data_IF_974046816616
#
_entry.id   IF_974046816616
#
_cell.length_a   1.000
_cell.length_b   1.000
_cell.length_c   1.000
_cell.angle_alpha   90.00
_cell.angle_beta   90.00
_cell.angle_gamma   90.00
#
_symmetry.space_group_name_H-M   'P 1'
#
loop_
_entity.id
_entity.type
_entity.pdbx_description
1 polymer ?
#
# COMPACT_ATOMS: atom_id res chain seq x y z
N UNK A 1 -23.02 -2.27 6.18
CA UNK A 1 -21.61 -2.91 5.75
C UNK A 1 -22.17 -2.91 3.93
N UNK A 2 -21.01 -2.29 3.01
CA UNK A 2 -21.30 -2.28 1.80
C UNK A 2 -20.34 -3.38 1.19
N UNK A 3 -21.32 -4.09 0.05
CA UNK A 3 -20.84 -5.38 -0.38
C UNK A 3 -19.36 -5.10 -1.23
N UNK A 4 -18.31 -5.92 -1.10
CA UNK A 4 -16.92 -6.09 -2.20
C UNK A 4 -17.53 -5.80 -3.15
N UNK A 5 -16.82 -5.44 -4.25
CA UNK A 5 -16.86 -4.69 -5.36
C UNK A 5 -16.35 -5.56 -6.51
N UNK A 6 -16.78 -6.63 -7.27
CA UNK A 6 -15.63 -7.07 -8.11
C UNK A 6 -15.58 -6.10 -9.51
N UNK A 7 -14.39 -5.99 -10.03
CA UNK A 7 -13.81 -5.20 -11.01
C UNK A 7 -13.20 -6.29 -12.34
N UNK A 8 -13.57 -6.72 -13.36
CA UNK A 8 -13.07 -7.37 -14.27
C UNK A 8 -12.92 -7.11 -15.53
N UNK A 9 -11.66 -7.06 -16.21
CA UNK A 9 -11.32 -6.59 -17.53
C UNK A 9 -10.51 -7.90 -18.17
N UNK A 10 -10.95 -8.90 -19.41
CA UNK A 10 -9.75 -10.05 -19.76
C UNK A 10 -10.50 -10.83 -18.87
N UNK A 11 -9.15 -11.61 -18.87
CA UNK A 11 -8.79 -12.78 -17.54
C UNK A 11 -8.31 -11.89 -15.97
N UNK A 12 -7.90 -10.64 -16.24
CA UNK A 12 -8.46 -9.91 -14.66
C UNK A 12 -9.21 -10.20 -13.83
N UNK A 13 -9.17 -10.29 -12.32
CA UNK A 13 -10.21 -9.82 -11.60
C UNK A 13 -9.72 -8.86 -10.27
N UNK A 14 -10.39 -8.38 -10.10
CA UNK A 14 -9.98 -7.57 -8.50
C UNK A 14 -11.12 -7.02 -8.21
N UNK A 15 -10.84 -7.35 -6.44
CA UNK A 15 -11.98 -7.33 -5.52
C UNK A 15 -11.80 -6.39 -4.44
N UNK A 16 -12.31 -5.30 -4.53
CA UNK A 16 -12.54 -3.90 -3.78
C UNK A 16 -13.32 -4.17 -2.17
N UNK A 17 -12.63 -3.81 -1.49
CA UNK A 17 -13.31 -4.02 0.01
C UNK A 17 -13.66 -2.33 0.55
N UNK A 18 -14.54 -1.72 0.44
CA UNK A 18 -15.05 -0.39 0.81
C UNK A 18 -14.79 -0.58 2.11
N UNK A 19 -15.36 -1.27 2.98
CA UNK A 19 -15.39 -1.46 4.59
C UNK A 19 -14.67 -1.56 4.97
N UNK A 20 -13.42 -2.07 4.35
CA UNK A 20 -11.88 -2.16 4.78
C UNK A 20 -10.69 -1.65 4.43
N UNK A 21 -11.35 -0.46 4.38
CA UNK A 21 -9.83 1.10 4.17
C UNK A 21 -10.28 0.75 2.92
N UNK A 22 -10.80 0.83 1.88
CA UNK A 22 -11.08 1.05 0.61
C UNK A 22 -9.97 0.10 0.03
N UNK A 23 -9.49 -1.01 0.53
CA UNK A 23 -8.60 -2.03 -0.09
C UNK A 23 -9.05 -2.54 -1.52
N UNK A 24 -7.84 -2.81 -2.34
CA UNK A 24 -7.82 -4.15 -3.09
C UNK A 24 -8.08 -5.43 -2.18
N UNK A 25 -8.39 -6.07 -2.11
CA UNK A 25 -8.91 -7.50 -1.37
C UNK A 25 -8.24 -8.05 -2.07
N UNK A 26 -8.53 -8.41 -3.01
CA UNK A 26 -7.87 -9.89 -4.15
C UNK A 26 -7.44 -8.92 -5.49
N UNK A 27 -6.53 -9.88 -6.01
CA UNK A 27 -6.14 -9.18 -6.98
C UNK A 27 -5.36 -10.56 -8.09
N UNK A 28 -6.36 -11.05 -8.98
CA UNK A 28 -6.34 -12.37 -9.82
C UNK A 28 -5.80 -11.83 -11.30
N UNK A 29 -4.62 -12.28 -11.75
CA UNK A 29 -4.32 -12.46 -13.34
C UNK A 29 -4.56 -14.02 -13.79
N UNK A 30 -5.45 -13.93 -14.61
CA UNK A 30 -4.69 -15.69 -15.17
C UNK A 30 -5.61 -16.99 -14.21
N UNK A 31 -6.51 -16.13 -13.41
CA UNK A 31 -7.00 -17.16 -12.29
C UNK A 31 -6.08 -17.16 -10.91
N UNK A 32 -4.82 -16.53 -11.28
CA UNK A 32 -3.87 -16.69 -9.99
C UNK A 32 -3.98 -15.31 -9.02
N UNK A 33 -4.20 -15.55 -7.74
CA UNK A 33 -4.52 -14.71 -6.86
C UNK A 33 -3.25 -13.98 -6.44
N UNK A 34 -2.60 -13.28 -6.73
CA UNK A 34 -1.22 -12.60 -6.34
C UNK A 34 -1.30 -11.54 -5.47
N UNK A 35 -2.30 -11.33 -4.52
CA UNK A 35 -2.14 -10.62 -3.11
C UNK A 35 -2.25 -11.78 -2.05
N UNK A 36 -1.89 -11.46 -0.62
CA UNK A 36 -2.64 -11.77 0.53
C UNK A 36 -3.50 -11.59 0.50
N UNK A 37 -4.67 -12.19 0.75
CA UNK A 37 -6.26 -11.97 1.38
C UNK A 37 -6.91 -12.19 2.43
N UNK A 38 -6.38 -12.33 3.05
CA UNK A 38 -6.12 -12.35 4.80
C UNK A 38 -5.28 -12.43 5.53
N UNK A 39 -5.10 -11.94 6.77
CA UNK A 39 -3.69 -11.89 7.63
C UNK A 39 -4.42 -11.79 9.00
N UNK A 40 -3.20 -11.28 9.95
CA UNK A 40 -3.59 -11.35 10.93
C UNK A 40 -3.49 -9.83 11.61
N UNK A 41 -4.62 -8.89 11.04
CA UNK A 41 -4.86 -7.64 11.64
C UNK A 41 -4.92 -7.44 10.16
N UNK A 42 -5.59 -5.75 10.31
CA UNK A 42 -5.43 -4.89 9.08
C UNK A 42 -4.66 -4.55 8.29
N UNK A 43 -3.26 -4.60 8.93
CA UNK A 43 -1.87 -4.43 8.40
C UNK A 43 -1.35 -5.21 7.66
N UNK A 44 -2.13 -6.59 7.43
CA UNK A 44 -1.03 -7.64 7.04
C UNK A 44 -2.00 -8.39 5.61
N UNK A 45 -2.80 -7.75 4.99
CA UNK A 45 -2.88 -8.31 3.68
C UNK A 45 -3.36 -7.06 2.69
N UNK A 46 -4.22 -7.68 1.35
CA UNK A 46 -4.44 -6.70 0.51
C UNK A 46 -3.84 -5.74 -0.21
N UNK A 47 -4.11 -4.86 -0.31
CA UNK A 47 -3.71 -3.67 -1.41
C UNK A 47 -4.46 -2.24 -0.64
N UNK A 48 -3.25 -1.55 0.44
CA UNK A 48 -4.62 -0.46 0.97
C UNK A 48 -3.42 0.71 0.94
N UNK A 49 -4.88 1.49 0.44
CA UNK A 49 -4.52 3.32 0.84
C UNK A 49 -3.66 3.53 2.05
N UNK A 50 -2.16 4.11 1.97
CA UNK A 50 -2.09 4.68 3.11
C UNK A 50 -1.87 6.56 3.08
N UNK A 51 -3.45 6.55 3.88
CA UNK A 51 -3.60 8.27 3.82
C UNK A 51 -3.96 8.14 4.99
N UNK A 52 -4.62 10.00 5.96
CA UNK A 52 -3.26 11.11 5.03
C UNK A 52 -1.77 10.57 5.13
N UNK A 53 -1.31 9.70 5.61
CA UNK A 53 0.05 9.66 5.62
C UNK A 53 0.64 8.03 5.98
N UNK A 54 1.75 8.26 4.73
CA UNK A 54 2.53 6.24 4.81
C UNK A 54 3.74 6.58 5.97
N UNK A 55 3.75 5.32 6.02
CA UNK A 55 4.89 5.19 7.00
C UNK A 55 4.69 4.81 8.56
N UNK A 56 5.51 5.54 9.47
CA UNK A 56 5.51 5.63 10.59
C UNK A 56 5.68 7.33 11.26
N UNK A 57 4.51 7.66 11.77
CA UNK A 57 4.71 8.91 12.82
C UNK A 57 5.53 8.58 14.10
N UNK A 58 6.62 9.09 14.25
CA UNK A 58 7.02 8.91 15.95
C UNK A 58 6.07 9.36 16.74
N UNK A 59 5.94 8.26 18.18
CA UNK A 59 5.33 8.52 19.01
C UNK A 59 3.98 9.33 18.97
N UNK A 60 3.45 9.06 17.75
CA UNK A 60 1.85 9.54 17.10
C UNK A 60 2.41 10.93 17.20
N UNK A 61 3.10 11.61 16.77
CA UNK A 61 3.71 13.35 16.69
C UNK A 61 3.55 13.93 15.58
N UNK A 62 2.40 14.52 14.73
CA UNK A 62 2.54 15.52 13.81
C UNK A 62 2.99 16.92 14.06
N UNK A 63 3.79 17.42 13.53
CA UNK A 63 3.97 18.92 13.95
C UNK A 63 4.13 19.84 12.26
N UNK A 64 3.16 20.20 12.46
CA UNK A 64 2.76 21.18 11.39
C UNK A 64 2.34 22.30 11.64
N UNK A 65 2.85 23.48 10.78
CA UNK A 65 2.17 24.55 11.05
C UNK A 65 2.73 25.43 12.42
N UNK A 66 3.33 24.54 13.03
CA UNK A 66 3.71 24.93 14.29
C UNK A 66 3.55 24.91 15.28
N UNK A 67 1.99 23.79 15.81
CA UNK A 67 1.29 22.96 15.97
C UNK A 67 1.53 21.63 16.29
N UNK A 68 1.83 20.89 17.30
CA UNK A 68 1.97 19.40 17.91
C UNK A 68 0.44 18.61 17.78
N UNK A 69 0.18 17.86 17.16
CA UNK A 69 -1.40 16.99 17.05
C UNK A 69 -1.19 15.83 17.18
N UNK A 70 -1.57 15.52 17.96
CA UNK A 70 -1.53 13.81 18.54
C UNK A 70 -2.43 12.64 17.93
N UNK A 71 -1.95 12.07 17.00
CA UNK A 71 -2.93 10.58 16.20
C UNK A 71 -2.40 9.66 17.16
N UNK A 72 -3.73 8.58 17.06
CA UNK A 72 -3.59 7.21 17.61
C UNK A 72 -2.80 6.07 17.23
N UNK A 73 -1.98 5.39 18.52
CA UNK A 73 -0.60 4.59 18.35
C UNK A 73 -1.16 3.12 18.34
N UNK A 74 -2.75 2.96 18.30
CA UNK A 74 -3.53 1.48 18.39
C UNK A 74 -2.66 0.64 17.83
N UNK A 75 -2.06 0.55 16.51
CA UNK A 75 -1.93 -0.55 15.82
C UNK A 75 -0.57 -0.69 15.50
N UNK A 76 0.19 -0.05 15.71
CA UNK A 76 2.02 -0.26 15.74
C UNK A 76 2.66 0.57 17.01
N UNK A 77 1.97 0.56 18.55
CA UNK A 77 2.43 1.55 19.22
C UNK A 77 4.16 1.27 19.63
N UNK A 78 5.08 2.17 20.25
CA UNK A 78 4.70 3.14 20.26
C UNK A 78 4.36 4.30 19.37
N UNK A 79 4.21 3.91 17.74
CA UNK A 79 4.17 4.97 16.52
C UNK A 79 2.70 4.60 16.04
N UNK A 80 2.22 6.15 15.42
CA UNK A 80 1.25 5.79 14.44
C UNK A 80 1.82 5.16 13.45
N UNK A 81 0.60 4.82 12.36
CA UNK A 81 1.49 3.74 10.90
C UNK A 81 -0.25 4.29 9.58
N UNK A 82 0.02 4.24 9.19
CA UNK A 82 -0.58 4.27 7.58
C UNK A 82 -2.01 5.22 7.88
N UNK A 83 -1.89 6.22 8.25
CA UNK A 83 -3.30 7.15 8.34
C UNK A 83 -4.27 6.64 9.32
N UNK A 84 -5.63 7.39 9.45
CA UNK A 84 -6.73 7.48 9.59
C UNK A 84 -8.10 6.36 9.23
N UNK A 85 -7.22 6.52 7.88
CA UNK A 85 -8.01 5.24 7.07
C UNK A 85 -8.14 3.73 6.97
N UNK A 86 -6.99 3.38 7.58
CA UNK A 86 -7.11 2.12 6.89
C UNK A 86 -7.98 0.68 7.51
N UNK A 87 -8.89 1.19 8.41
CA UNK A 87 -10.06 0.44 8.94
C UNK A 87 -11.20 1.16 8.51
N UNK A 88 -11.47 2.28 8.04
CA UNK A 88 -12.64 3.32 7.56
C UNK A 88 -13.25 2.58 6.40
N UNK A 89 -14.78 2.84 6.61
CA UNK A 89 -15.54 2.49 5.33
C UNK A 89 -15.87 3.52 4.75
N UNK A 90 -15.42 3.34 3.28
CA UNK A 90 -15.08 4.74 2.19
C UNK A 90 -16.71 3.96 1.17
N UNK A 91 -17.04 5.62 0.75
CA UNK A 91 -18.44 5.33 0.36
C UNK A 91 -17.83 5.78 -0.91
N UNK A 92 -18.45 4.49 -1.72
CA UNK A 92 -19.06 4.11 -3.22
C UNK A 92 -19.53 5.85 -4.18
N UNK A 93 -18.54 6.43 -4.80
CA UNK A 93 -19.46 7.35 -5.49
C UNK A 93 -19.45 6.98 -6.89
N UNK A 94 -18.57 6.30 -7.68
CA UNK A 94 -18.55 5.97 -8.78
C UNK A 94 -18.70 4.62 -9.10
N UNK A 95 -19.41 3.58 -9.78
CA UNK A 95 -18.99 2.20 -10.56
C UNK A 95 -19.43 1.79 -11.88
N UNK A 96 -18.64 1.06 -12.23
CA UNK A 96 -18.59 0.39 -13.60
C UNK A 96 -18.31 -1.07 -13.43
N UNK A 97 -18.12 -1.86 -14.93
CA UNK A 97 -17.81 -3.31 -14.82
C UNK A 97 -15.95 -3.27 -14.41
N UNK A 98 -15.40 -2.60 -14.48
CA UNK A 98 -13.73 -2.38 -14.29
C UNK A 98 -13.43 -1.24 -13.86
N UNK A 99 -14.25 -0.49 -13.23
CA UNK A 99 -13.71 0.77 -12.19
C UNK A 99 -14.64 1.25 -11.24
N UNK A 100 -13.80 1.11 -10.02
CA UNK A 100 -14.44 2.04 -8.99
C UNK A 100 -14.03 3.33 -8.46
N UNK A 101 -14.88 4.25 -7.94
CA UNK A 101 -14.29 5.33 -7.38
C UNK A 101 -14.46 5.50 -5.92
N UNK A 102 -14.11 5.15 -5.00
CA UNK A 102 -14.07 5.19 -3.30
C UNK A 102 -13.89 6.73 -2.97
N UNK A 103 -14.66 7.61 -2.27
CA UNK A 103 -14.56 8.62 -1.00
C UNK A 103 -14.88 8.46 0.23
N UNK A 104 -13.94 9.04 1.17
CA UNK A 104 -13.72 8.49 2.68
C UNK A 104 -13.44 10.08 3.65
N UNK A 105 -14.16 10.98 4.04
CA UNK A 105 -13.79 12.31 4.47
C UNK A 105 -12.44 11.74 6.04
N UNK A 106 -11.29 12.70 5.67
CA UNK A 106 -10.81 12.97 6.73
C UNK A 106 -10.88 13.96 8.25
N UNK A 107 -11.93 12.95 9.02
CA UNK A 107 -12.44 13.95 10.07
C UNK A 107 -11.28 13.12 11.26
N UNK A 108 -11.75 13.35 12.76
CA UNK A 108 -11.15 12.60 13.98
C UNK A 108 -10.82 11.58 13.68
N UNK A 109 -9.38 11.21 14.04
CA UNK A 109 -8.53 11.50 14.75
C UNK A 109 -8.04 13.05 13.72
N UNK A 110 -7.91 13.29 12.74
CA UNK A 110 -7.24 14.05 11.49
C UNK A 110 -7.48 15.22 12.15
N UNK A 111 -6.49 16.02 12.30
CA UNK A 111 -7.11 17.66 12.91
C UNK A 111 -7.58 18.85 11.35
N UNK A 112 -7.01 18.29 10.70
CA UNK A 112 -7.13 19.46 9.68
C UNK A 112 -8.44 18.87 8.61
N UNK A 113 -9.11 17.97 8.68
CA UNK A 113 -10.75 17.79 8.01
C UNK A 113 -9.83 17.25 6.54
N UNK A 114 -11.30 17.28 5.55
CA UNK A 114 -10.67 17.08 4.53
C UNK A 114 -11.23 15.98 3.52
N UNK A 115 -10.64 15.61 2.52
CA UNK A 115 -11.52 14.39 2.07
C UNK A 115 -10.64 13.54 1.30
N UNK A 116 -11.01 12.20 0.75
CA UNK A 116 -9.47 11.55 -0.26
C UNK A 116 -10.89 10.58 -1.44
N UNK A 117 -10.28 10.84 -2.61
CA UNK A 117 -11.41 9.94 -3.05
C UNK A 117 -9.64 8.53 -3.85
N UNK A 118 -10.05 7.54 -3.79
CA UNK A 118 -9.64 6.50 -4.48
C UNK A 118 -10.05 5.69 -5.48
N UNK A 119 -9.52 6.11 -6.80
CA UNK A 119 -9.76 5.73 -8.52
C UNK A 119 -9.15 4.56 -8.55
N UNK A 120 -10.07 3.27 -9.14
CA UNK A 120 -9.47 2.30 -9.45
C UNK A 120 -9.78 1.55 -10.69
N UNK A 121 -9.21 1.53 -11.81
CA UNK A 121 -9.50 0.76 -13.05
C UNK A 121 -8.62 -0.41 -13.74
N UNK A 122 -9.41 -1.20 -13.71
CA UNK A 122 -9.34 -2.27 -14.15
C UNK A 122 -9.12 -2.18 -15.63
N UNK A 123 -7.56 -3.08 -16.21
CA UNK A 123 -7.52 -3.54 -17.96
C UNK A 123 -7.18 -4.88 -18.05
N UNK A 124 -6.89 -5.55 -19.11
CA UNK A 124 -6.87 -7.20 -19.12
C UNK A 124 -5.10 -7.05 -18.16
N UNK A 125 -4.21 -6.50 -18.87
CA UNK A 125 -3.14 -6.31 -17.95
C UNK A 125 -2.57 -5.57 -16.51
N UNK A 126 -3.35 -4.32 -16.85
CA UNK A 126 -3.11 -3.30 -16.20
C UNK A 126 -4.10 -2.82 -14.62
N UNK A 127 -3.71 -2.75 -13.59
CA UNK A 127 -4.19 -2.09 -12.62
C UNK A 127 -4.16 -0.69 -12.19
N UNK A 128 -4.94 0.12 -12.87
CA UNK A 128 -4.12 1.79 -12.61
C UNK A 128 -5.39 2.23 -10.73
N UNK A 129 -4.50 2.86 -10.44
CA UNK A 129 -4.96 3.18 -8.28
C UNK A 129 -4.22 4.70 -8.64
N UNK A 130 -5.13 5.57 -8.22
CA UNK A 130 -4.90 6.74 -7.98
C UNK A 130 -6.03 7.17 -6.56
N UNK A 131 -5.09 8.11 -5.90
CA UNK A 131 -5.50 8.67 -4.94
C UNK A 131 -5.42 10.48 -5.19
N UNK A 132 -6.21 10.76 -4.57
CA UNK A 132 -6.51 12.32 -4.77
C UNK A 132 -6.83 12.80 -3.61
N UNK A 133 -6.12 13.67 -2.26
CA UNK A 133 -5.90 14.42 -0.99
C UNK A 133 -6.75 15.33 -1.26
N UNK A 134 -7.83 16.02 -0.70
CA UNK A 134 -8.11 17.60 -0.92
C UNK A 134 -8.21 17.96 0.45
N UNK A 135 -7.65 18.77 0.72
CA UNK A 135 -7.57 19.55 2.34
C UNK A 135 -9.09 20.13 2.10
N UNK A 136 -8.92 20.50 3.77
CA UNK A 136 -10.20 21.05 4.57
C UNK A 136 -9.78 22.19 3.82
N UNK A 137 -10.40 22.95 5.22
CA UNK A 137 -10.51 24.80 5.42
C UNK A 137 -9.52 25.16 5.37
N UNK A 138 -8.04 24.77 5.30
CA UNK A 138 -6.96 24.79 5.58
C UNK A 138 -5.96 24.58 4.73
N UNK A 139 -4.55 24.96 4.51
CA UNK A 139 -3.27 23.95 4.13
C UNK A 139 -3.06 22.82 5.33
N UNK A 140 -2.83 21.14 4.90
CA UNK A 140 -2.50 20.35 5.82
C UNK A 140 -1.36 19.66 4.91
N UNK A 141 -0.56 19.02 5.92
CA UNK A 141 0.31 18.13 5.42
C UNK A 141 -0.20 16.76 4.58
N UNK A 142 0.12 16.13 3.83
CA UNK A 142 0.34 14.81 3.34
C UNK A 142 0.85 13.97 2.70
N UNK A 143 0.94 12.93 2.78
CA UNK A 143 1.81 12.04 2.14
C UNK A 143 1.40 10.55 2.04
N UNK A 144 1.18 10.11 0.75
CA UNK A 144 0.13 9.07 0.07
C UNK A 144 1.30 8.07 -0.11
N UNK A 145 0.51 6.75 -0.20
CA UNK A 145 1.01 5.51 -0.99
C UNK A 145 -0.26 4.22 -0.90
N UNK A 146 0.59 3.58 -1.53
CA UNK A 146 0.00 2.12 -1.45
C UNK A 146 0.40 0.97 -0.74
N UNK A 147 -0.04 0.23 -0.02
CA UNK A 147 0.82 -1.39 0.53
C UNK A 147 0.60 -2.29 -0.17
N UNK A 148 0.83 -3.33 -1.21
CA UNK A 148 0.85 -4.53 -1.52
C UNK A 148 1.06 -5.09 -0.92
N UNK A 149 0.32 -6.17 -0.37
CA UNK A 149 0.91 -7.54 -0.12
C UNK A 149 1.00 -8.51 -0.90
N UNK A 150 2.12 -8.75 -1.64
CA UNK A 150 2.05 -10.09 -2.89
C UNK A 150 2.29 -11.27 -1.88
N UNK A 151 2.00 -12.22 -2.27
CA UNK A 151 2.23 -13.65 -1.91
C UNK A 151 3.71 -14.21 -2.04
N UNK A 152 4.04 -14.82 -1.27
CA UNK A 152 5.19 -15.67 -1.45
C UNK A 152 5.33 -16.72 -2.78
N UNK A 153 3.86 -17.31 -2.61
CA UNK A 153 4.05 -18.48 -3.60
C UNK A 153 2.81 -18.39 -3.88
N UNK A 154 2.74 -18.27 -5.62
CA UNK A 154 1.64 -18.53 -6.07
C UNK A 154 0.74 -19.97 -5.98
N UNK A 155 -0.55 -19.84 -6.35
CA UNK A 155 -1.34 -21.26 -5.70
C UNK A 155 -2.39 -21.49 -7.21
N UNK A 156 -2.96 -22.04 -7.73
CA UNK A 156 -3.97 -22.84 -8.80
C UNK A 156 -5.01 -22.85 -7.81
N UNK A 157 -5.85 -22.84 -8.42
CA UNK A 157 -7.70 -23.33 -7.88
C UNK A 157 -7.39 -24.96 -7.40
N UNK A 158 -6.44 -25.71 -7.49
CA UNK A 158 -6.69 -27.05 -6.64
C UNK A 158 -5.91 -26.99 -5.51
N UNK A 159 -4.43 -25.33 -5.39
CA UNK A 159 -3.69 -25.76 -4.23
C UNK A 159 -2.39 -25.86 -4.63
N UNK A 160 -2.21 -26.72 -5.61
CA UNK A 160 -0.54 -26.54 -5.96
C UNK A 160 -0.05 -25.52 -6.39
N UNK A 161 0.98 -25.73 -5.81
CA UNK A 161 2.14 -23.92 -6.40
C UNK A 161 2.74 -23.94 -7.67
N UNK A 162 2.45 -22.59 -8.35
CA UNK A 162 2.61 -22.27 -9.68
C UNK A 162 3.81 -21.40 -9.27
N UNK A 163 5.09 -21.60 -10.27
CA UNK A 163 6.06 -20.90 -10.54
C UNK A 163 7.09 -21.43 -9.28
N UNK A 164 8.86 -20.86 -9.18
CA UNK A 164 8.92 -20.43 -8.32
C UNK A 164 8.23 -19.47 -6.84
N UNK A 165 9.01 -19.40 -5.56
CA UNK A 165 8.68 -18.27 -5.02
C UNK A 165 9.15 -16.84 -5.51
N UNK A 166 8.53 -16.04 -4.72
CA UNK A 166 8.71 -14.83 -5.22
C UNK A 166 9.79 -13.97 -5.43
N UNK A 167 10.28 -13.14 -6.07
CA UNK A 167 11.62 -12.47 -5.63
C UNK A 167 10.93 -10.63 -6.24
N UNK A 168 12.04 -10.25 -5.57
CA UNK A 168 11.57 -8.88 -5.69
C UNK A 168 12.52 -8.10 -6.66
N UNK A 169 11.88 -7.16 -7.70
CA UNK A 169 13.02 -6.62 -8.59
C UNK A 169 12.97 -5.40 -7.91
N UNK A 170 13.77 -4.89 -7.38
CA UNK A 170 14.59 -3.25 -6.97
C UNK A 170 16.45 -3.11 -7.04
N UNK A 171 15.89 -2.12 -8.29
CA UNK A 171 17.27 -1.31 -8.64
C UNK A 171 17.44 -0.41 -8.07
N UNK A 172 18.20 0.11 -6.85
CA UNK A 172 17.79 1.11 -5.73
C UNK A 172 19.21 2.06 -5.52
N UNK A 173 19.52 3.02 -5.61
CA UNK A 173 20.72 3.62 -5.49
C UNK A 173 21.25 4.09 -3.83
N UNK A 174 19.86 3.64 -3.10
CA UNK A 174 20.61 3.46 -1.45
C UNK A 174 19.38 3.12 -1.07
N UNK A 175 19.74 3.22 0.57
CA UNK A 175 18.26 2.70 1.41
C UNK A 175 18.81 3.90 2.64
N UNK A 176 17.66 4.09 3.12
CA UNK A 176 17.63 4.74 4.65
C UNK A 176 17.85 3.88 5.95
N UNK A 177 18.61 4.16 6.63
CA UNK A 177 19.34 3.29 7.72
C UNK A 177 17.75 3.56 8.14
N UNK A 178 17.34 2.56 9.04
CA UNK A 178 16.42 2.34 10.27
C UNK A 178 17.27 1.96 11.38
N UNK A 179 16.55 2.88 12.43
CA UNK A 179 17.42 3.15 13.67
C UNK A 179 16.45 1.38 14.74
N UNK A 180 16.57 1.82 16.05
CA UNK A 180 16.59 0.81 16.54
C UNK A 180 14.62 0.60 16.93
N UNK A 181 14.37 2.47 16.44
CA UNK A 181 13.37 2.36 16.51
C UNK A 181 12.11 2.02 15.57
N UNK A 182 12.63 1.37 14.81
CA UNK A 182 12.40 1.21 13.62
C UNK A 182 11.76 2.64 12.94
N UNK A 183 12.23 3.39 12.61
CA UNK A 183 12.19 4.64 11.45
C UNK A 183 13.54 5.00 10.99
N UNK A 184 13.00 6.05 9.64
CA UNK A 184 14.74 6.24 9.29
C UNK A 184 15.26 7.03 10.07
N UNK A 185 16.64 7.35 10.12
CA UNK A 185 17.64 7.99 10.44
C UNK A 185 17.74 9.50 9.74
N UNK A 186 17.86 9.21 8.18
CA UNK A 186 18.28 10.16 7.95
C UNK A 186 19.66 9.89 7.09
N UNK A 187 20.13 9.05 7.60
CA UNK A 187 21.39 8.05 6.94
C UNK A 187 21.31 6.96 5.81
N UNK A 188 22.25 7.63 4.78
CA UNK A 188 21.86 6.92 3.23
C UNK A 188 23.38 5.59 3.72
N UNK A 189 22.56 4.34 3.14
CA UNK A 189 23.33 3.19 3.46
C UNK A 189 23.30 3.10 1.28
N UNK A 190 24.91 2.38 1.13
CA UNK A 190 25.25 2.12 -0.18
C UNK A 190 26.81 1.85 -0.39
N UNK A 191 26.68 0.15 -0.91
CA UNK A 191 25.45 -0.22 -1.76
C UNK A 191 24.46 -0.96 -1.14
N UNK A 192 23.09 -0.87 -1.24
CA UNK A 192 21.71 -1.36 -0.69
C UNK A 192 22.48 -2.92 0.43
N UNK A 193 22.16 -3.33 1.33
CA UNK A 193 22.27 -4.61 1.80
C UNK A 193 21.39 -5.47 1.08
N UNK A 194 21.79 -7.11 0.93
CA UNK A 194 21.16 -7.89 1.00
C UNK A 194 19.52 -7.91 1.80
N UNK A 195 18.52 -8.29 0.91
CA UNK A 195 17.45 -9.09 2.07
C UNK A 195 17.89 -9.71 3.60
N UNK A 196 16.73 -9.80 4.93
CA UNK A 196 15.54 -9.29 4.09
C UNK A 196 15.49 -7.95 5.08
N UNK A 197 14.70 -6.85 4.22
CA UNK A 197 14.15 -5.81 4.29
C UNK A 197 12.86 -5.69 4.99
N UNK A 198 12.93 -4.32 5.91
CA UNK A 198 11.53 -3.54 6.01
C UNK A 198 12.14 -2.50 6.30
N UNK A 199 12.50 -1.73 4.71
CA UNK A 199 13.68 -0.12 4.64
C UNK A 199 12.77 0.57 3.24
N UNK A 200 13.17 1.43 3.68
CA UNK A 200 12.61 2.46 2.57
C UNK A 200 13.62 2.98 1.96
N UNK A 201 13.22 3.26 0.36
CA UNK A 201 14.60 3.10 -0.70
C UNK A 201 14.47 4.52 -1.33
N UNK A 202 15.04 5.22 -1.78
CA UNK A 202 15.58 6.46 -2.98
C UNK A 202 16.53 5.54 -4.21
N UNK A 203 16.25 6.94 -4.62
CA UNK A 203 17.15 6.80 -6.43
C UNK A 203 16.35 5.16 -6.86
N UNK A 204 15.42 5.14 -6.76
CA UNK A 204 15.22 4.10 -7.76
C UNK A 204 14.92 4.07 -9.03
N UNK A 205 15.46 3.04 -9.90
CA UNK A 205 15.75 3.06 -11.42
C UNK A 205 14.75 2.12 -11.88
N UNK A 206 14.17 2.44 -13.19
CA UNK A 206 12.94 1.66 -13.42
C UNK A 206 11.71 1.29 -13.16
N UNK A 207 11.13 0.77 -13.10
CA UNK A 207 9.58 0.14 -12.51
C UNK A 207 10.07 -1.30 -11.09
N UNK A 208 10.38 -1.26 -9.83
CA UNK A 208 9.72 -1.69 -8.85
C UNK A 208 8.94 -2.87 -9.10
N UNK A 209 9.09 -3.98 -8.66
CA UNK A 209 8.07 -4.87 -8.77
C UNK A 209 8.62 -6.20 -8.26
N UNK A 210 7.32 -7.51 -8.73
CA UNK A 210 7.73 -8.34 -8.16
C UNK A 210 7.64 -9.75 -9.37
N UNK A 211 8.29 -10.69 -9.17
CA UNK A 211 8.04 -11.63 -10.32
C UNK A 211 7.91 -13.14 -9.59
N UNK A 212 7.06 -14.05 -10.29
CA UNK A 212 7.59 -15.45 -9.77
C UNK A 212 7.85 -16.09 -10.72
N UNK A 213 9.16 -16.57 -10.69
CA UNK A 213 10.04 -17.15 -11.72
C UNK A 213 9.07 -18.58 -12.72
N UNK A 214 9.01 -18.73 -13.77
CA UNK A 214 7.88 -20.10 -14.75
C UNK A 214 6.63 -19.57 -14.82
N UNK A 215 5.85 -18.29 -13.69
CA UNK A 215 4.22 -18.17 -13.59
C UNK A 215 3.98 -16.37 -14.27
N UNK A 216 4.16 -15.75 -13.42
CA UNK A 216 3.73 -14.44 -13.26
C UNK A 216 4.84 -13.05 -13.08
N UNK A 217 4.92 -11.96 -13.67
CA UNK A 217 5.21 -10.80 -13.33
C UNK A 217 4.70 -9.35 -13.15
N UNK A 218 4.76 -8.88 -11.57
CA UNK A 218 4.42 -7.20 -11.82
C UNK A 218 4.54 -6.74 -11.72
N UNK A 219 5.08 -5.44 -12.36
CA UNK A 219 5.58 -3.80 -12.07
C UNK A 219 5.09 -3.29 -11.88
N UNK A 220 5.17 -2.27 -10.90
CA UNK A 220 4.52 -1.09 -10.55
C UNK A 220 5.28 0.51 -11.07
N UNK A 221 4.53 0.84 -11.94
CA UNK A 221 4.71 2.09 -12.14
C UNK A 221 4.25 2.86 -11.29
N UNK A 222 5.33 3.75 -10.35
CA UNK A 222 4.79 5.20 -9.58
C UNK A 222 5.59 6.32 -10.54
N UNK A 223 5.05 7.77 -9.78
CA UNK A 223 5.48 8.94 -9.51
C UNK A 223 6.21 9.00 -8.30
N UNK A 224 5.72 8.41 -7.15
CA UNK A 224 6.08 8.43 -5.68
C UNK A 224 8.06 8.48 -5.80
N UNK A 225 8.61 9.24 -5.61
CA UNK A 225 9.62 8.95 -5.32
C UNK A 225 10.64 8.45 -4.43
N UNK A 226 10.07 7.50 -3.30
CA UNK A 226 9.90 6.62 -2.10
C UNK A 226 9.44 5.45 -2.42
N UNK A 227 10.31 4.21 -2.50
CA UNK A 227 9.87 3.28 -1.96
C UNK A 227 10.03 2.39 -0.11
N UNK A 228 9.02 1.44 0.37
CA UNK A 228 9.28 0.75 0.75
C UNK A 228 9.43 -0.87 0.85
N UNK A 229 10.29 -1.68 0.77
CA UNK A 229 9.81 -2.76 0.98
C UNK A 229 9.76 -3.42 1.89
N UNK A 230 9.09 -4.28 2.42
CA UNK A 230 9.22 -5.35 2.96
C UNK A 230 9.13 -6.74 2.36
N UNK A 231 10.03 -7.49 3.61
CA UNK A 231 10.49 -8.93 2.62
C UNK A 231 10.53 -9.83 4.01
N UNK A 232 10.06 -9.49 5.47
CA UNK A 232 10.49 -10.21 6.45
C UNK A 232 9.21 -11.63 6.92
N UNK A 233 8.18 -11.28 6.02
CA UNK A 233 7.24 -12.40 6.22
C UNK A 233 7.00 -13.22 5.15
N UNK A 234 6.76 -14.57 5.93
CA UNK A 234 6.54 -15.86 5.34
C UNK A 234 5.71 -15.92 4.06
N UNK A 235 4.62 -15.04 4.83
CA UNK A 235 3.10 -15.25 3.63
C UNK A 235 2.88 -14.14 2.46
N UNK A 236 3.88 -13.30 2.78
CA UNK A 236 4.17 -12.05 1.19
C UNK A 236 5.25 -11.20 1.69
N UNK A 237 5.50 -10.45 0.36
CA UNK A 237 6.32 -9.41 0.39
C UNK A 237 5.83 -8.26 0.00
N UNK A 238 5.97 -6.74 0.22
CA UNK A 238 5.12 -5.65 0.07
C UNK A 238 7.18 -4.49 -0.99
N UNK A 239 6.20 -4.01 -2.08
CA UNK A 239 6.87 -3.12 -2.73
C UNK A 239 6.27 -2.15 -2.86
N UNK A 240 5.64 -0.88 -2.10
CA UNK A 240 4.89 0.46 -1.32
C UNK A 240 5.60 1.60 -2.33
N UNK A 241 4.77 2.17 -3.55
CA UNK A 241 5.43 3.69 -3.56
C UNK A 241 4.56 4.43 -2.99
N UNK A 242 5.19 5.30 -2.62
CA UNK A 242 5.27 6.70 -1.39
C UNK A 242 5.85 7.93 -1.43
N UNK A 243 4.61 9.10 -1.65
CA UNK A 243 4.95 10.46 -1.98
C UNK A 243 6.32 11.08 -0.93
N UNK A 244 6.89 10.69 0.21
CA UNK A 244 7.69 11.12 0.97
C UNK A 244 8.00 10.29 2.08
#
# INVERSE_FOLDING_TARGET
MTDRITLRAGTAEAIVDPDAGGRIASLRIDGLEVLVTEGGGPLAWGCYPMVPWAGRLRDGVLRWGGEEHRLPTNLLPPHAIHGTLLEAAWAVTERAPSSVTLAADLGPPWPFGGRVLHRMRLAPADLHAELEVQAGEGPMPAIVGWHPWFRRVLRDPSGAAVGEPVVVDLDAGGMLWRGADGLPTGEVIRPVPPEPWDDCFIDVAGAPGVHWPGALEVRIESDAPCWVVYTEREEGVCVEPQTG
#
